data_IF_733580222145
#
_entry.id   IF_733580222145
#
_cell.length_a   1.000
_cell.length_b   1.000
_cell.length_c   1.000
_cell.angle_alpha   90.00
_cell.angle_beta   90.00
_cell.angle_gamma   90.00
#
_symmetry.space_group_name_H-M   'P 1'
#
loop_
_entity.id
_entity.type
_entity.pdbx_description
1 polymer ?
#
# COMPACT_ATOMS: atom_id res chain seq x y z
N UNK A 1 -78.58 32.81 19.60
CA UNK A 1 -77.42 31.70 19.80
C UNK A 1 -76.52 31.25 18.61
N UNK A 2 -75.43 32.17 19.12
CA UNK A 2 -74.13 32.26 18.46
C UNK A 2 -73.31 31.13 17.91
N UNK A 3 -72.89 30.93 17.14
CA UNK A 3 -71.97 29.02 16.69
C UNK A 3 -70.92 30.23 16.45
N UNK A 4 -69.84 29.64 17.18
CA UNK A 4 -68.20 30.32 16.95
C UNK A 4 -67.82 28.98 15.74
N UNK A 5 -67.53 29.68 14.63
CA UNK A 5 -66.33 29.19 13.47
C UNK A 5 -64.88 29.44 14.10
N UNK A 6 -64.24 28.13 14.28
CA UNK A 6 -62.75 28.22 14.63
C UNK A 6 -62.05 28.18 13.05
N UNK A 7 -61.51 28.48 12.46
CA UNK A 7 -60.24 28.57 11.86
C UNK A 7 -59.17 27.56 11.96
N UNK A 8 -58.93 26.67 11.55
CA UNK A 8 -57.38 25.88 11.25
C UNK A 8 -56.76 26.58 10.59
N UNK A 9 -55.57 27.16 11.15
CA UNK A 9 -54.47 27.60 10.41
C UNK A 9 -53.88 26.42 9.87
N UNK A 10 -53.70 25.49 8.70
CA UNK A 10 -52.63 24.66 8.51
C UNK A 10 -51.04 25.07 8.08
N UNK A 11 -50.22 24.95 9.11
CA UNK A 11 -48.74 25.14 8.94
C UNK A 11 -48.34 23.90 7.38
N UNK A 12 -48.21 24.04 6.49
CA UNK A 12 -46.83 23.48 5.90
C UNK A 12 -45.73 23.57 6.03
N UNK A 13 -45.15 22.75 6.69
CA UNK A 13 -43.67 22.22 6.77
C UNK A 13 -43.30 21.89 5.33
N UNK A 14 -42.75 22.55 4.72
CA UNK A 14 -41.84 21.74 3.36
C UNK A 14 -40.04 21.49 4.62
N UNK A 15 -40.41 20.11 3.96
CA UNK A 15 -39.06 19.59 4.59
C UNK A 15 -38.03 19.40 3.26
N UNK A 16 -37.41 20.48 3.25
CA UNK A 16 -36.36 20.53 2.14
C UNK A 16 -35.22 19.02 2.65
N UNK A 17 -35.34 18.31 2.01
CA UNK A 17 -34.60 17.03 1.88
C UNK A 17 -33.24 17.48 0.81
N UNK A 18 -32.59 17.70 1.74
CA UNK A 18 -31.11 17.97 1.03
C UNK A 18 -30.23 16.90 0.71
N UNK A 19 -30.54 16.26 -0.70
CA UNK A 19 -29.82 15.60 -1.40
C UNK A 19 -28.44 15.17 -0.89
N UNK A 20 -27.98 14.88 -0.07
CA UNK A 20 -26.21 14.83 0.41
C UNK A 20 -25.75 13.90 -0.85
N UNK A 21 -25.68 14.31 -2.40
CA UNK A 21 -24.94 13.16 -3.32
C UNK A 21 -23.35 13.22 -2.32
N UNK A 22 -23.59 11.93 -1.89
CA UNK A 22 -21.83 11.51 -2.15
C UNK A 22 -21.51 10.94 -3.19
N UNK A 23 -20.25 12.47 -3.42
CA UNK A 23 -19.04 11.98 -4.87
C UNK A 23 -19.30 10.77 -4.93
N UNK A 24 -19.58 9.28 -5.76
CA UNK A 24 -19.00 8.35 -5.89
C UNK A 24 -16.96 9.39 -6.42
N UNK A 25 -16.26 8.68 -5.86
CA UNK A 25 -15.07 9.05 -6.27
C UNK A 25 -14.65 8.46 -7.51
N UNK A 26 -14.68 9.55 -8.63
CA UNK A 26 -14.37 9.70 -9.81
C UNK A 26 -13.24 8.30 -10.28
N UNK A 27 -13.64 7.56 -10.85
CA UNK A 27 -12.72 6.13 -11.44
C UNK A 27 -11.13 7.25 -11.76
N UNK A 28 -10.20 6.84 -10.62
CA UNK A 28 -8.78 7.24 -10.97
C UNK A 28 -8.16 6.23 -12.14
N UNK A 29 -8.65 7.14 -13.39
CA UNK A 29 -8.07 6.91 -14.89
C UNK A 29 -6.15 7.28 -14.27
N UNK A 30 -5.49 6.76 -15.18
CA UNK A 30 -3.92 7.47 -15.35
C UNK A 30 -4.13 9.22 -15.18
N UNK A 31 -3.38 9.48 -14.44
CA UNK A 31 -3.66 10.96 -14.14
C UNK A 31 -3.30 11.52 -15.44
N UNK A 32 -4.33 12.54 -15.56
CA UNK A 32 -4.18 13.32 -17.22
C UNK A 32 -3.13 14.14 -17.16
N UNK A 33 -1.83 14.23 -17.74
CA UNK A 33 -0.83 15.40 -17.87
C UNK A 33 -1.03 16.43 -18.67
N UNK A 34 -1.48 17.97 -17.91
CA UNK A 34 -1.77 19.23 -18.90
C UNK A 34 -0.05 19.68 -19.25
N UNK A 35 1.15 18.74 -18.95
CA UNK A 35 2.17 19.26 -19.76
C UNK A 35 3.30 18.12 -19.56
N UNK A 36 4.29 17.89 -20.60
CA UNK A 36 5.14 17.10 -20.12
C UNK A 36 6.67 17.26 -20.37
N UNK A 37 7.11 18.16 -19.55
CA UNK A 37 8.13 18.71 -20.02
C UNK A 37 9.06 17.30 -20.11
N UNK A 38 10.38 17.68 -20.49
CA UNK A 38 11.54 16.57 -20.79
C UNK A 38 12.51 17.09 -19.24
N UNK A 39 13.25 16.66 -19.01
CA UNK A 39 13.59 16.78 -17.93
C UNK A 39 15.21 16.45 -18.06
N UNK A 40 15.13 18.00 -17.53
CA UNK A 40 17.20 18.57 -17.33
C UNK A 40 18.33 17.86 -15.71
N UNK A 41 19.33 17.84 -16.52
CA UNK A 41 20.05 17.74 -15.46
C UNK A 41 19.83 18.73 -14.01
N UNK A 42 19.36 19.88 -14.34
CA UNK A 42 19.32 20.97 -13.47
C UNK A 42 17.51 20.68 -12.50
N UNK A 43 17.22 20.13 -13.54
CA UNK A 43 15.83 19.97 -13.04
C UNK A 43 15.29 19.33 -11.45
N UNK A 44 14.05 19.41 -10.59
CA UNK A 44 13.52 18.70 -9.81
C UNK A 44 12.44 18.63 -9.54
N UNK A 45 11.84 17.93 -8.99
CA UNK A 45 9.79 17.77 -8.83
C UNK A 45 9.88 19.43 -7.95
N UNK A 46 10.59 19.61 -7.40
CA UNK A 46 10.17 21.15 -6.34
C UNK A 46 10.15 22.08 -7.69
N UNK A 47 10.99 22.28 -8.45
CA UNK A 47 11.17 23.77 -9.75
C UNK A 47 10.20 23.13 -10.57
N UNK A 48 9.52 22.03 -11.19
CA UNK A 48 8.62 22.10 -11.28
C UNK A 48 7.28 22.15 -10.95
N UNK A 49 7.04 21.85 -9.58
CA UNK A 49 5.99 22.36 -8.57
C UNK A 49 5.81 23.77 -8.89
N UNK A 50 6.67 24.41 -8.12
CA UNK A 50 7.03 25.96 -8.14
C UNK A 50 6.72 26.67 -9.31
N UNK A 51 7.09 26.00 -10.68
CA UNK A 51 6.85 26.41 -12.25
C UNK A 51 5.25 26.32 -12.69
N UNK A 52 4.40 25.51 -12.38
CA UNK A 52 3.80 24.94 -13.20
C UNK A 52 2.54 25.23 -11.79
N UNK A 53 2.78 25.36 -10.47
CA UNK A 53 1.41 25.36 -9.62
C UNK A 53 1.50 26.61 -8.94
N UNK A 54 3.03 27.01 -8.87
CA UNK A 54 3.44 28.39 -7.98
C UNK A 54 3.44 27.57 -6.38
N UNK A 55 3.45 26.66 -6.10
CA UNK A 55 3.60 26.04 -4.76
C UNK A 55 4.51 24.53 -4.90
N UNK A 56 5.28 24.84 -4.36
CA UNK A 56 6.10 23.60 -3.94
C UNK A 56 5.91 21.97 -3.48
N UNK A 57 4.56 22.13 -2.99
CA UNK A 57 4.10 21.07 -2.08
C UNK A 57 3.10 20.12 -3.29
N UNK A 58 3.10 20.36 -4.49
CA UNK A 58 2.65 19.55 -5.37
C UNK A 58 3.67 18.91 -6.14
N UNK A 59 5.04 18.86 -5.76
CA UNK A 59 6.07 17.68 -5.82
C UNK A 59 5.88 16.43 -6.10
N UNK A 60 5.44 15.71 -5.24
CA UNK A 60 4.28 14.69 -4.74
C UNK A 60 3.34 14.10 -5.84
N UNK A 61 2.32 14.90 -6.20
CA UNK A 61 1.52 15.18 -7.17
C UNK A 61 2.48 14.78 -8.67
N UNK A 62 3.11 15.17 -8.78
CA UNK A 62 4.11 15.21 -10.18
C UNK A 62 4.89 13.78 -10.21
N UNK A 63 5.32 13.69 -8.90
CA UNK A 63 6.00 12.31 -8.44
C UNK A 63 5.00 10.81 -9.04
N UNK A 64 3.97 11.21 -8.57
CA UNK A 64 2.51 9.78 -8.64
C UNK A 64 2.14 10.13 -9.94
N UNK A 65 1.89 11.31 -10.19
CA UNK A 65 1.37 11.50 -11.65
C UNK A 65 2.48 10.85 -12.77
N UNK A 66 3.98 11.28 -12.75
CA UNK A 66 4.79 10.28 -13.61
C UNK A 66 5.26 8.78 -13.58
N UNK A 67 5.19 8.96 -11.88
CA UNK A 67 5.12 6.89 -11.87
C UNK A 67 3.83 6.19 -12.97
N UNK A 68 2.67 7.02 -12.69
CA UNK A 68 1.48 5.97 -13.08
C UNK A 68 1.73 5.90 -14.67
N UNK A 69 2.63 6.93 -15.20
CA UNK A 69 2.81 6.51 -16.98
C UNK A 69 4.21 5.88 -17.15
N UNK A 70 4.97 5.22 -16.38
CA UNK A 70 5.90 4.87 -16.53
C UNK A 70 6.47 3.77 -17.22
N UNK A 71 5.20 2.81 -17.75
CA UNK A 71 5.05 1.92 -18.88
C UNK A 71 4.77 2.55 -20.24
N UNK A 72 5.01 3.96 -20.45
CA UNK A 72 4.51 4.68 -21.96
C UNK A 72 6.01 5.11 -22.10
N UNK A 73 6.04 5.08 -23.69
CA UNK A 73 7.19 5.62 -24.46
C UNK A 73 7.44 6.85 -23.97
N UNK A 74 8.84 7.29 -23.45
CA UNK A 74 9.45 8.29 -23.06
C UNK A 74 9.07 8.89 -21.47
N UNK A 75 8.63 7.84 -20.28
CA UNK A 75 8.74 7.98 -19.15
C UNK A 75 9.26 6.82 -18.77
N UNK A 76 9.98 7.61 -17.61
CA UNK A 76 10.64 6.33 -16.55
C UNK A 76 10.04 5.72 -14.71
N UNK A 77 10.05 5.09 -14.46
CA UNK A 77 9.68 4.93 -13.30
C UNK A 77 10.84 6.07 -12.71
N UNK A 78 10.26 6.73 -11.74
CA UNK A 78 11.13 7.40 -10.40
C UNK A 78 11.34 6.74 -9.21
N UNK A 79 12.53 6.29 -8.69
CA UNK A 79 12.50 5.65 -7.81
C UNK A 79 13.47 6.06 -6.74
N UNK A 80 14.05 7.67 -7.11
CA UNK A 80 14.49 8.07 -6.31
C UNK A 80 14.23 9.78 -6.61
N UNK A 81 13.17 10.35 -6.08
CA UNK A 81 12.67 11.38 -6.41
C UNK A 81 13.63 12.85 -6.32
N UNK A 82 14.83 12.68 -5.33
CA UNK A 82 15.50 13.50 -5.78
C UNK A 82 16.98 13.70 -6.87
N UNK A 83 16.62 12.12 -7.44
CA UNK A 83 17.17 12.43 -9.03
C UNK A 83 16.39 11.86 -9.88
N UNK A 84 16.22 13.12 -10.76
CA UNK A 84 15.55 12.66 -11.49
C UNK A 84 15.87 12.26 -12.75
N UNK A 85 15.11 11.01 -13.55
CA UNK A 85 15.70 10.69 -15.07
C UNK A 85 15.81 11.72 -16.29
N UNK A 86 16.95 11.85 -16.14
CA UNK A 86 17.63 13.45 -17.12
C UNK A 86 17.56 12.38 -19.10
N UNK A 87 16.56 13.10 -19.57
CA UNK A 87 15.77 13.19 -21.24
C UNK A 87 14.30 11.88 -21.12
N UNK A 88 14.01 12.23 -20.33
CA UNK A 88 12.75 11.04 -19.77
C UNK A 88 11.71 12.25 -19.40
N UNK A 89 10.16 12.34 -20.03
CA UNK A 89 9.49 13.33 -19.69
C UNK A 89 8.91 13.05 -17.81
N UNK A 90 8.57 14.17 -17.02
CA UNK A 90 8.01 14.40 -16.24
C UNK A 90 6.39 14.81 -16.40
N UNK A 91 5.52 13.77 -15.76
CA UNK A 91 4.27 13.99 -15.76
C UNK A 91 3.39 15.20 -15.21
N UNK A 92 3.38 16.21 -15.43
CA UNK A 92 2.59 17.46 -14.86
C UNK A 92 1.15 17.47 -15.01
N UNK A 93 0.39 17.13 -13.91
CA UNK A 93 -0.93 16.52 -13.88
C UNK A 93 -2.11 18.33 -13.86
N UNK A 94 -3.39 18.26 -14.45
CA UNK A 94 -4.08 19.26 -14.25
C UNK A 94 -4.61 19.23 -12.52
N UNK A 95 -4.67 20.61 -12.18
CA UNK A 95 -4.82 21.07 -11.11
C UNK A 95 -5.42 20.02 -10.32
N UNK A 96 -6.92 19.78 -10.45
CA UNK A 96 -8.04 19.56 -9.75
C UNK A 96 -6.88 17.63 -9.08
N UNK A 97 -6.46 17.00 -10.33
CA UNK A 97 -5.78 15.82 -10.50
C UNK A 97 -4.12 16.04 -9.31
N UNK A 98 -3.95 16.83 -9.35
CA UNK A 98 -2.67 17.26 -8.72
C UNK A 98 -3.45 17.83 -6.90
N UNK A 99 -4.68 18.21 -7.09
CA UNK A 99 -4.85 18.48 -5.74
C UNK A 99 -4.93 16.96 -5.28
N UNK A 100 -6.22 16.04 -5.77
CA UNK A 100 -6.04 14.73 -5.61
C UNK A 100 -5.06 13.90 -5.39
N UNK A 101 -3.99 13.70 -6.01
CA UNK A 101 -2.93 13.17 -5.78
C UNK A 101 -1.91 13.41 -4.25
N UNK A 102 -2.38 14.94 -4.13
CA UNK A 102 -1.70 15.59 -2.72
C UNK A 102 -2.38 15.13 -1.79
N UNK A 103 -3.84 14.93 -1.40
CA UNK A 103 -4.34 14.71 -0.95
C UNK A 103 -3.94 12.86 -0.32
N UNK A 104 -3.97 12.57 -1.71
CA UNK A 104 -3.62 10.49 -1.27
C UNK A 104 -2.26 10.33 -0.40
N UNK A 105 -1.01 11.24 -0.92
CA UNK A 105 0.34 11.36 -0.78
C UNK A 105 0.17 12.35 1.27
N UNK A 106 -0.60 12.98 1.07
CA UNK A 106 -0.69 13.23 2.51
C UNK A 106 -1.65 12.42 3.54
N UNK A 107 -2.80 11.55 3.19
CA UNK A 107 -2.80 10.50 4.22
C UNK A 107 -2.03 9.08 4.16
N UNK A 108 -1.26 9.09 3.09
CA UNK A 108 -0.21 8.55 3.41
C UNK A 108 1.05 8.81 4.64
N UNK A 109 1.74 9.75 4.06
CA UNK A 109 2.37 10.31 5.43
C UNK A 109 1.58 10.29 6.64
N UNK A 110 0.05 10.99 6.98
CA UNK A 110 -0.29 10.56 8.02
C UNK A 110 -0.16 8.95 8.57
N UNK A 111 -0.01 8.15 7.77
CA UNK A 111 -0.04 6.69 7.96
C UNK A 111 1.21 6.48 8.96
N UNK A 112 1.94 6.70 8.37
CA UNK A 112 3.96 6.87 8.67
C UNK A 112 4.22 7.18 9.78
N UNK A 113 3.02 8.57 9.89
CA UNK A 113 3.59 9.27 11.53
C UNK A 113 2.20 8.48 12.52
N UNK A 114 1.51 8.22 12.23
CA UNK A 114 0.78 7.05 13.63
C UNK A 114 1.49 5.86 13.76
N UNK A 115 2.47 5.37 12.75
CA UNK A 115 3.00 4.13 13.06
C UNK A 115 4.29 3.89 13.27
N UNK A 116 5.13 5.51 13.49
CA UNK A 116 6.43 5.77 13.89
C UNK A 116 6.52 4.69 15.32
N UNK A 117 5.41 5.32 16.75
CA UNK A 117 5.57 4.48 17.76
C UNK A 117 4.51 3.45 17.62
N UNK A 118 4.83 2.01 17.89
CA UNK A 118 3.82 1.24 18.45
C UNK A 118 2.61 1.24 19.27
N UNK A 119 1.80 1.88 19.70
CA UNK A 119 1.02 2.29 21.01
C UNK A 119 0.10 1.42 21.19
N UNK A 120 -0.50 1.25 22.37
CA UNK A 120 -1.36 -0.14 22.71
C UNK A 120 -2.64 -0.03 21.56
N UNK A 121 -3.02 1.22 21.45
CA UNK A 121 -4.26 2.26 20.36
C UNK A 121 -4.36 1.30 19.22
N UNK A 122 -3.18 0.81 18.32
CA UNK A 122 -2.94 0.28 16.76
C UNK A 122 -2.29 -1.83 17.29
N UNK A 123 -2.66 -2.42 18.60
CA UNK A 123 -2.64 -3.83 18.20
C UNK A 123 -3.64 -4.16 18.15
N UNK A 124 -3.55 -5.22 17.01
CA UNK A 124 -4.32 -6.27 16.50
C UNK A 124 -4.57 -7.23 17.21
N UNK A 125 -5.54 -8.17 17.67
CA UNK A 125 -5.68 -9.29 18.33
C UNK A 125 -5.98 -9.97 17.13
N UNK A 126 -5.89 -10.02 16.14
CA UNK A 126 -7.02 -11.08 15.04
C UNK A 126 -6.06 -11.08 13.84
N UNK A 127 -4.47 -11.24 14.22
CA UNK A 127 -3.56 -11.87 13.76
C UNK A 127 -3.70 -13.53 12.69
N UNK A 128 -3.47 -13.31 11.31
CA UNK A 128 -3.57 -14.92 11.50
C UNK A 128 -2.15 -15.77 12.08
N UNK A 129 -2.58 -16.91 13.36
CA UNK A 129 -1.96 -17.70 13.52
C UNK A 129 -1.89 -18.58 11.99
N UNK A 130 -0.51 -19.02 12.23
CA UNK A 130 0.25 -19.80 11.52
C UNK A 130 0.55 -21.59 12.48
N UNK A 131 -0.11 -22.22 11.84
CA UNK A 131 0.35 -23.73 12.25
C UNK A 131 2.02 -24.10 12.44
N UNK A 132 3.03 -23.78 13.19
CA UNK A 132 4.35 -24.07 12.43
C UNK A 132 4.80 -25.18 11.82
N UNK A 133 4.04 -26.48 12.47
CA UNK A 133 4.34 -27.69 11.86
C UNK A 133 3.72 -28.02 10.29
N UNK A 134 2.81 -27.07 9.71
CA UNK A 134 2.06 -27.50 8.31
C UNK A 134 3.33 -26.55 7.61
N UNK A 135 3.07 -26.39 6.21
CA UNK A 135 3.56 -25.93 5.16
C UNK A 135 2.68 -24.89 5.03
N UNK A 136 3.21 -23.57 4.84
CA UNK A 136 2.05 -22.37 4.43
C UNK A 136 2.23 -21.85 3.00
N UNK A 137 1.50 -21.54 2.28
CA UNK A 137 1.40 -20.67 1.67
C UNK A 137 0.98 -18.87 1.53
N UNK A 138 2.17 -18.20 0.86
CA UNK A 138 2.31 -16.74 1.42
C UNK A 138 2.34 -16.89 -0.34
N UNK A 139 2.40 -15.19 0.15
CA UNK A 139 2.37 -14.45 -1.67
C UNK A 139 2.71 -12.81 -1.00
N UNK A 140 3.58 -12.12 -1.90
CA UNK A 140 4.15 -11.12 -2.22
C UNK A 140 3.81 -10.15 -3.71
N UNK A 141 3.80 -9.24 -3.57
CA UNK A 141 3.13 -8.23 -4.40
C UNK A 141 4.92 -7.22 -5.00
N UNK A 142 5.45 -7.38 -6.11
CA UNK A 142 6.37 -6.99 -6.51
C UNK A 142 6.57 -6.23 -8.02
N UNK A 143 8.02 -5.67 -8.27
CA UNK A 143 7.35 -5.20 -9.67
C UNK A 143 8.02 -5.79 -10.40
N UNK A 144 7.25 -6.25 -12.03
CA UNK A 144 7.89 -7.26 -12.58
C UNK A 144 9.03 -7.25 -13.08
N UNK A 145 10.15 -6.09 -13.07
CA UNK A 145 11.72 -6.04 -12.93
C UNK A 145 12.29 -7.09 -11.97
N UNK A 146 11.39 -7.05 -11.39
CA UNK A 146 12.17 -7.75 -9.86
C UNK A 146 11.82 -9.59 -9.73
N UNK A 147 11.00 -9.90 -10.63
CA UNK A 147 10.13 -11.29 -10.95
C UNK A 147 11.75 -11.77 -11.52
N UNK A 148 12.56 -11.25 -12.19
CA UNK A 148 14.00 -12.52 -13.02
C UNK A 148 14.91 -12.39 -11.88
N UNK A 149 15.37 -12.23 -10.65
CA UNK A 149 16.00 -12.41 -9.41
C UNK A 149 15.45 -13.86 -9.10
N UNK A 150 14.16 -14.19 -9.05
CA UNK A 150 13.22 -15.34 -9.01
C UNK A 150 13.74 -16.89 -9.29
N UNK A 151 14.12 -16.42 -10.69
CA UNK A 151 14.02 -17.26 -11.81
C UNK A 151 15.63 -17.62 -12.47
N UNK A 152 16.01 -18.58 -12.42
CA UNK A 152 17.28 -19.56 -12.56
C UNK A 152 17.22 -19.93 -14.02
N UNK A 153 18.33 -20.00 -14.77
CA UNK A 153 18.92 -20.65 -15.74
C UNK A 153 17.13 -20.76 -16.68
N UNK A 154 16.61 -19.52 -17.15
CA UNK A 154 15.35 -19.34 -17.96
C UNK A 154 14.20 -19.65 -16.85
N UNK A 155 13.19 -20.97 -17.34
CA UNK A 155 11.67 -21.04 -16.21
C UNK A 155 11.90 -21.50 -15.24
N UNK A 156 13.06 -21.86 -14.73
CA UNK A 156 13.55 -22.33 -13.71
C UNK A 156 13.54 -21.48 -12.11
N UNK A 157 12.56 -22.26 -11.63
CA UNK A 157 12.36 -20.77 -10.29
C UNK A 157 14.03 -21.15 -9.18
N UNK A 158 14.19 -20.02 -8.77
CA UNK A 158 15.14 -20.20 -7.45
C UNK A 158 14.60 -20.77 -6.44
N UNK A 159 15.52 -21.51 -5.56
CA UNK A 159 14.85 -22.69 -4.02
C UNK A 159 15.05 -21.89 -2.93
N UNK A 160 15.59 -20.39 -2.85
CA UNK A 160 16.14 -19.67 -1.78
C UNK A 160 15.91 -18.23 -2.22
N UNK A 161 15.53 -18.02 -1.18
CA UNK A 161 15.01 -16.23 -0.95
C UNK A 161 16.27 -15.38 -1.47
N UNK A 162 16.58 -14.72 -2.34
CA UNK A 162 17.70 -13.74 -2.71
C UNK A 162 17.81 -12.64 -1.90
N UNK A 163 17.27 -12.17 -1.19
CA UNK A 163 17.09 -11.21 -0.35
C UNK A 163 15.72 -11.43 0.83
N UNK A 164 15.49 -10.94 1.81
CA UNK A 164 14.06 -10.91 2.57
C UNK A 164 13.02 -10.51 1.45
N UNK A 165 11.95 -11.25 1.83
CA UNK A 165 10.45 -11.13 0.88
C UNK A 165 9.20 -10.87 2.61
N UNK A 166 9.32 -9.44 2.20
CA UNK A 166 7.94 -9.66 2.79
C UNK A 166 6.78 -10.02 2.03
N UNK A 167 5.81 -10.76 2.93
CA UNK A 167 4.57 -11.44 2.51
C UNK A 167 3.26 -11.79 3.47
N UNK A 168 2.32 -11.66 2.96
CA UNK A 168 1.32 -11.98 3.78
C UNK A 168 0.58 -13.24 3.41
N UNK A 169 -0.35 -13.66 4.00
CA UNK A 169 -0.86 -15.29 4.28
C UNK A 169 -2.07 -15.21 2.91
N UNK A 170 -1.59 -15.88 1.99
CA UNK A 170 -2.67 -16.67 1.19
C UNK A 170 -3.97 -17.85 1.36
N UNK A 171 -4.94 -17.20 0.56
CA UNK A 171 -5.35 -16.24 -0.08
C UNK A 171 -6.34 -15.44 -0.02
N UNK A 172 -5.85 -14.65 1.65
CA UNK A 172 -6.50 -13.50 2.15
C UNK A 172 -6.86 -12.60 1.24
N UNK A 173 -5.48 -12.11 0.49
CA UNK A 173 -5.29 -10.55 0.01
C UNK A 173 -5.45 -10.91 -1.62
N UNK A 174 -5.75 -12.25 -2.08
CA UNK A 174 -6.55 -12.90 -3.33
C UNK A 174 -8.18 -12.33 -3.13
N UNK A 175 -8.73 -13.04 -2.01
CA UNK A 175 -9.70 -12.94 -1.57
C UNK A 175 -10.42 -11.02 -1.65
N UNK A 176 -9.82 -10.40 -0.69
CA UNK A 176 -10.00 -8.98 -0.46
C UNK A 176 -9.85 -8.24 -2.03
N UNK A 177 -8.62 -8.36 -2.72
CA UNK A 177 -9.08 -7.89 -4.02
C UNK A 177 -10.24 -8.24 -5.42
N UNK A 178 -10.64 -9.48 -5.09
CA UNK A 178 -11.42 -10.18 -6.00
C UNK A 178 -12.78 -9.73 -5.38
N UNK A 179 -12.89 -9.52 -4.44
CA UNK A 179 -14.31 -8.96 -3.11
C UNK A 179 -14.19 -7.18 -4.11
N UNK A 180 -12.98 -6.16 -3.38
CA UNK A 180 -12.76 -5.27 -3.95
C UNK A 180 -13.26 -5.02 -4.93
N UNK A 181 -12.73 -5.53 -6.47
CA UNK A 181 -13.17 -5.29 -7.91
C UNK A 181 -14.55 -5.28 -8.22
N UNK A 182 -14.84 -6.77 -7.46
CA UNK A 182 -16.37 -7.05 -7.66
C UNK A 182 -17.47 -5.93 -7.61
N UNK A 183 -17.47 -5.00 -6.43
CA UNK A 183 -17.98 -4.54 -5.66
C UNK A 183 -18.17 -3.58 -5.95
N UNK A 184 -16.97 -2.44 -6.72
CA UNK A 184 -16.85 -1.51 -6.86
C UNK A 184 -16.38 -0.86 -8.44
N UNK A 185 -16.51 -2.37 -9.16
CA UNK A 185 -16.03 -1.99 -10.78
C UNK A 185 -15.44 -0.74 -11.28
N UNK A 186 -14.08 -1.50 -10.38
CA UNK A 186 -12.61 -0.52 -10.20
C UNK A 186 -11.79 -0.69 -11.89
N UNK A 187 -11.14 0.38 -12.19
CA UNK A 187 -10.21 0.08 -12.96
C UNK A 187 -8.69 -0.36 -12.14
N UNK A 188 -8.05 -1.08 -13.14
CA UNK A 188 -6.81 -1.56 -12.81
C UNK A 188 -5.79 -0.43 -11.53
N UNK A 189 -5.98 0.63 -12.45
CA UNK A 189 -5.73 1.83 -11.34
C UNK A 189 -6.29 1.89 -9.97
N UNK A 190 -7.40 2.05 -10.19
CA UNK A 190 -7.65 2.33 -8.65
C UNK A 190 -7.67 1.15 -8.12
N UNK A 191 -7.50 -0.40 -8.40
CA UNK A 191 -7.33 -1.50 -7.78
C UNK A 191 -6.25 -1.40 -6.90
N UNK A 192 -4.53 -0.96 -7.69
CA UNK A 192 -3.56 -1.00 -7.72
C UNK A 192 -3.44 0.18 -6.25
N UNK A 193 -3.76 1.27 -6.48
CA UNK A 193 -4.37 2.07 -5.51
C UNK A 193 -4.94 1.58 -4.26
N UNK A 194 -5.61 0.78 -4.75
CA UNK A 194 -6.10 0.12 -2.99
C UNK A 194 -5.38 -1.08 -1.91
N UNK A 195 -4.66 -1.53 -3.23
CA UNK A 195 -3.67 -2.76 -2.94
C UNK A 195 -3.11 -1.94 -2.37
N UNK A 196 -2.25 -1.15 -2.35
CA UNK A 196 -1.01 -0.26 -2.04
C UNK A 196 -1.05 0.29 -0.83
N UNK A 197 -2.58 0.81 -0.06
CA UNK A 197 -3.38 1.17 0.71
C UNK A 197 -3.36 0.24 1.45
N UNK A 198 -3.51 -1.14 1.38
CA UNK A 198 -3.93 -2.52 2.41
C UNK A 198 -2.50 -3.43 2.32
N UNK A 199 -2.18 -2.84 1.98
CA UNK A 199 -0.41 -3.52 2.30
C UNK A 199 0.27 -2.45 2.74
N UNK A 200 0.38 -0.89 3.38
CA UNK A 200 1.16 -0.17 3.91
C UNK A 200 2.11 0.29 2.57
N UNK A 201 1.86 0.37 1.61
CA UNK A 201 2.84 0.87 0.87
C UNK A 201 2.45 1.66 0.13
N UNK A 202 3.88 2.56 -0.23
CA UNK A 202 3.67 4.17 -1.06
C UNK A 202 2.75 4.25 -2.57
N UNK A 203 2.01 5.40 -2.11
CA UNK A 203 1.44 5.73 -3.23
C UNK A 203 2.18 5.27 -4.70
N UNK A 204 2.02 4.94 -5.63
CA UNK A 204 2.35 4.57 -6.73
C UNK A 204 3.76 3.58 -6.89
N UNK A 205 4.14 2.63 -5.73
CA UNK A 205 5.15 1.88 -5.39
C UNK A 205 5.34 1.09 -6.57
N UNK A 206 4.39 0.97 -8.01
CA UNK A 206 4.85 0.20 -9.26
C UNK A 206 5.08 -0.99 -8.91
N UNK A 207 3.99 -1.80 -7.82
CA UNK A 207 4.00 -3.17 -8.02
C UNK A 207 3.04 -3.79 -9.43
N UNK A 208 3.18 -4.59 -9.61
CA UNK A 208 2.80 -5.26 -11.07
C UNK A 208 2.34 -6.87 -11.07
N UNK A 209 3.25 -7.85 -10.29
CA UNK A 209 2.95 -8.83 -10.04
C UNK A 209 2.64 -9.51 -8.94
N UNK A 210 2.01 -10.42 -8.70
CA UNK A 210 1.84 -11.12 -7.84
C UNK A 210 2.72 -12.52 -7.63
N UNK A 211 3.38 -13.12 -6.26
CA UNK A 211 4.38 -14.40 -6.64
C UNK A 211 3.85 -15.27 -5.20
N UNK A 212 3.40 -15.84 -5.40
CA UNK A 212 2.57 -17.67 -4.36
C UNK A 212 3.96 -18.11 -4.19
N UNK A 213 4.05 -18.22 -2.99
CA UNK A 213 5.58 -19.17 -2.27
C UNK A 213 4.71 -20.11 -1.08
N UNK A 214 5.32 -21.20 -1.37
CA UNK A 214 4.87 -22.36 -0.28
C UNK A 214 6.54 -22.20 0.35
N UNK A 215 6.32 -22.26 2.07
CA UNK A 215 7.31 -22.22 2.98
C UNK A 215 6.68 -23.38 3.85
N UNK A 216 7.88 -24.27 3.43
CA UNK A 216 7.40 -25.74 4.11
C UNK A 216 7.88 -26.35 5.23
N UNK A 217 8.19 -25.09 6.35
CA UNK A 217 8.34 -25.58 7.66
C UNK A 217 8.60 -24.13 8.17
N UNK A 218 7.52 -23.47 8.58
CA UNK A 218 7.59 -22.63 9.06
C UNK A 218 7.62 -22.38 10.83
N UNK A 219 8.67 -23.12 10.94
CA UNK A 219 8.39 -23.80 12.83
C UNK A 219 10.12 -22.56 12.91
N UNK A 220 10.70 -22.77 11.75
CA UNK A 220 12.07 -22.08 11.91
C UNK A 220 11.92 -20.45 11.72
N UNK A 221 12.55 -19.45 12.16
CA UNK A 221 12.19 -18.10 12.55
C UNK A 221 13.85 -18.18 11.49
N UNK A 222 14.31 -18.32 10.63
CA UNK A 222 15.32 -18.84 9.47
C UNK A 222 14.50 -19.04 8.81
N UNK A 223 13.48 -19.79 8.10
CA UNK A 223 12.87 -19.52 6.82
C UNK A 223 10.83 -18.84 6.97
N UNK A 224 10.93 -18.44 8.26
CA UNK A 224 9.80 -17.59 8.07
C UNK A 224 9.64 -16.88 9.86
N UNK A 225 8.70 -15.55 9.81
CA UNK A 225 9.15 -14.93 10.65
C UNK A 225 7.95 -13.61 10.98
N UNK A 226 6.79 -13.39 11.96
CA UNK A 226 6.03 -12.11 12.26
C UNK A 226 7.69 -11.04 12.83
N UNK A 227 7.28 -10.08 12.07
CA UNK A 227 8.14 -8.57 11.89
C UNK A 227 7.01 -8.20 13.48
N UNK A 228 7.66 -8.23 14.85
CA UNK A 228 7.37 -7.83 15.65
C UNK A 228 8.26 -8.27 16.74
N UNK A 229 7.92 -7.62 18.09
CA UNK A 229 8.52 -7.71 19.76
C UNK A 229 8.98 -9.13 19.67
N UNK A 230 8.23 -9.93 19.31
CA UNK A 230 8.00 -11.48 19.54
C UNK A 230 7.98 -12.38 18.07
N UNK A 231 8.57 -12.95 17.47
CA UNK A 231 9.32 -13.00 16.06
C UNK A 231 8.48 -14.52 15.92
N UNK A 232 7.38 -14.48 16.54
CA UNK A 232 6.58 -16.38 16.54
C UNK A 232 5.09 -16.30 15.52
N UNK A 233 5.17 -16.88 14.50
CA UNK A 233 4.50 -17.36 13.74
C UNK A 233 2.92 -17.74 14.20
N UNK A 234 2.99 -18.56 15.50
CA UNK A 234 1.83 -19.18 16.14
C UNK A 234 1.02 -18.01 16.59
N UNK A 235 1.22 -16.83 16.93
CA UNK A 235 0.85 -15.71 17.66
C UNK A 235 -0.35 -15.48 17.13
N UNK A 236 -1.50 -14.77 17.41
CA UNK A 236 -2.27 -13.93 16.95
C UNK A 236 -2.73 -12.25 17.39
N UNK A 237 -1.38 -12.14 17.92
CA UNK A 237 -1.09 -10.67 18.50
C UNK A 237 0.32 -10.38 18.52
N UNK A 238 0.44 -9.14 18.59
CA UNK A 238 2.19 -8.93 18.74
C UNK A 238 1.95 -7.69 20.19
N UNK A 239 2.70 -7.41 20.57
CA UNK A 239 2.76 -6.65 21.87
C UNK A 239 3.90 -5.05 20.95
N UNK A 240 3.42 -4.46 21.51
CA UNK A 240 4.08 -2.97 21.27
C UNK A 240 5.43 -2.68 21.84
N UNK A 241 6.66 -1.92 21.31
CA UNK A 241 8.23 -2.25 22.09
C UNK A 241 9.29 -2.76 20.97
N UNK A 242 10.30 -2.94 21.35
CA UNK A 242 11.57 -3.09 21.10
C UNK A 242 10.92 -4.79 21.41
N UNK A 243 12.08 -5.53 20.43
CA UNK A 243 11.90 -7.16 20.60
C UNK A 243 12.36 -7.56 21.96
N UNK A 244 11.59 -8.61 22.44
CA UNK A 244 12.02 -9.17 24.09
C UNK A 244 13.05 -9.78 23.65
N UNK A 245 13.60 -9.24 24.75
CA UNK A 245 15.15 -9.92 25.39
C UNK A 245 15.69 -11.73 24.80
N UNK A 246 14.53 -12.60 24.64
CA UNK A 246 14.47 -13.76 23.97
C UNK A 246 14.63 -13.71 22.65
N UNK A 247 14.30 -12.58 21.80
CA UNK A 247 14.43 -12.51 20.48
C UNK A 247 15.40 -12.31 20.04
N UNK A 248 16.86 -13.42 20.42
CA UNK A 248 17.81 -13.23 19.35
C UNK A 248 19.22 -11.66 19.07
N UNK A 249 19.99 -11.99 19.17
CA UNK A 249 20.93 -10.55 18.92
C UNK A 249 20.29 -9.60 17.22
N UNK A 250 20.51 -10.91 16.11
CA UNK A 250 20.65 -10.93 14.82
C UNK A 250 18.97 -10.75 14.66
N UNK A 251 17.98 -10.93 15.33
CA UNK A 251 16.83 -10.70 15.09
C UNK A 251 16.69 -9.45 15.38
N UNK A 252 17.00 -9.17 16.68
CA UNK A 252 17.48 -7.32 17.38
C UNK A 252 17.54 -6.25 16.16
N UNK A 253 19.19 -6.49 15.95
CA UNK A 253 19.72 -6.14 14.57
C UNK A 253 18.70 -5.62 13.56
N UNK A 254 18.05 -6.88 13.10
CA UNK A 254 17.10 -6.95 11.95
C UNK A 254 16.07 -5.51 12.18
N UNK A 255 15.25 -6.05 13.34
CA UNK A 255 14.54 -5.14 13.64
C UNK A 255 14.46 -3.88 13.48
N UNK A 256 15.71 -3.20 14.80
CA UNK A 256 16.50 -2.03 14.42
C UNK A 256 16.26 -0.99 12.83
N UNK A 257 17.18 -2.04 12.20
CA UNK A 257 17.39 -1.48 10.76
C UNK A 257 15.99 -1.61 9.79
N UNK A 258 15.09 -2.61 9.97
CA UNK A 258 13.97 -2.44 9.74
C UNK A 258 13.18 -1.08 10.14
N UNK A 259 13.49 -0.56 11.31
CA UNK A 259 12.32 0.69 11.46
C UNK A 259 13.42 2.03 11.63
N UNK A 260 14.69 1.70 11.38
CA UNK A 260 15.34 2.70 10.79
C UNK A 260 15.02 3.20 9.53
N UNK A 261 15.06 2.10 8.37
CA UNK A 261 14.65 2.45 6.99
C UNK A 261 13.22 2.30 6.66
N UNK A 262 12.37 1.95 7.61
CA UNK A 262 11.01 2.86 7.53
C UNK A 262 10.70 4.16 7.72
N UNK A 263 11.46 4.80 9.06
CA UNK A 263 11.17 5.95 9.73
C UNK A 263 12.18 7.05 9.33
N UNK A 264 13.59 6.12 9.09
CA UNK A 264 14.52 7.25 9.04
C UNK A 264 14.88 8.09 8.10
N UNK A 265 14.36 7.72 6.92
CA UNK A 265 14.31 8.63 5.71
C UNK A 265 13.56 9.55 5.75
N UNK A 266 13.48 10.78 4.59
CA UNK A 266 12.97 11.56 4.21
C UNK A 266 11.20 10.51 3.40
N UNK A 267 10.49 10.72 3.20
CA UNK A 267 9.54 10.64 2.48
C UNK A 267 9.97 11.13 0.87
N UNK A 268 9.60 9.99 -0.51
CA UNK A 268 8.81 8.92 -0.16
C UNK A 268 9.45 7.40 0.25
N UNK A 269 10.26 7.26 0.54
CA UNK A 269 10.96 6.52 1.21
C UNK A 269 10.73 6.13 2.03
N UNK A 270 9.92 6.34 3.26
CA UNK A 270 9.49 6.05 5.01
C UNK A 270 8.06 5.08 4.43
N UNK A 271 7.95 4.31 5.10
CA UNK A 271 6.76 3.02 5.55
C UNK A 271 6.17 2.97 6.49
N UNK A 272 4.47 3.01 6.72
CA UNK A 272 3.70 2.92 8.11
C UNK A 272 3.92 1.69 8.42
N UNK A 273 5.50 1.04 8.56
CA UNK A 273 5.41 -0.42 9.22
C UNK A 273 5.30 0.06 10.72
N UNK A 274 3.84 -1.00 11.04
CA UNK A 274 3.52 -1.23 12.12
C UNK A 274 4.38 -1.74 13.00
N UNK A 275 5.11 -2.60 12.99
CA UNK A 275 6.03 -3.55 13.64
C UNK A 275 5.29 -4.29 14.71
N UNK A 276 3.99 -4.62 14.17
CA UNK A 276 3.21 -5.07 14.57
C UNK A 276 2.12 -6.32 14.21
N UNK A 277 2.86 -7.09 13.14
CA UNK A 277 2.83 -8.19 12.24
C UNK A 277 1.53 -7.85 11.54
N UNK A 278 1.33 -6.80 11.17
CA UNK A 278 0.10 -6.14 9.87
C UNK A 278 1.08 -5.40 9.23
N UNK A 279 0.56 -5.00 8.55
CA UNK A 279 0.07 -4.04 7.32
C UNK A 279 -0.58 -2.81 7.55
N UNK A 280 0.04 -1.43 7.70
CA UNK A 280 -0.70 -0.46 8.07
C UNK A 280 -2.18 -0.32 6.59
N UNK A 281 -3.28 0.04 6.68
CA UNK A 281 -3.95 0.42 5.83
C UNK A 281 -4.28 1.65 6.01
N UNK A 282 -3.73 2.13 5.11
CA UNK A 282 -3.88 3.56 5.20
C UNK A 282 -5.02 4.50 3.84
N UNK A 283 -6.00 3.54 3.72
CA UNK A 283 -7.05 3.51 3.21
C UNK A 283 -8.45 4.01 4.00
N UNK A 284 -9.32 4.67 3.24
CA UNK A 284 -10.80 5.67 4.27
C UNK A 284 -11.75 3.99 3.95
N UNK A 285 -12.24 4.28 5.53
CA UNK A 285 -13.71 3.05 5.86
C UNK A 285 -14.61 4.34 5.63
N UNK A 286 -16.04 3.66 5.37
CA UNK A 286 -16.84 4.60 5.18
C UNK A 286 -17.20 5.67 5.90
N UNK A 287 -16.45 6.00 7.17
CA UNK A 287 -16.71 7.06 8.38
C UNK A 287 -15.47 8.00 8.05
N UNK A 288 -14.63 7.77 6.29
CA UNK A 288 -13.74 8.99 6.61
C UNK A 288 -12.60 8.88 7.63
N UNK A 289 -12.19 7.57 8.18
CA UNK A 289 -11.15 7.66 8.81
C UNK A 289 -10.12 6.52 8.42
N UNK A 290 -9.02 6.35 8.68
CA UNK A 290 -8.04 5.16 8.07
C UNK A 290 -8.29 3.92 8.69
N UNK A 291 -8.31 2.89 8.00
CA UNK A 291 -8.87 1.65 8.18
C UNK A 291 -7.98 1.08 8.98
N UNK A 292 -6.90 1.51 8.86
CA UNK A 292 -5.62 0.88 10.39
C UNK A 292 -5.28 -0.26 9.94
N UNK A 293 -6.10 -1.71 10.11
CA UNK A 293 -6.02 -2.70 10.22
C UNK A 293 -6.02 -3.32 8.49
N UNK A 294 -4.29 -4.19 7.98
CA UNK A 294 -4.22 -4.54 6.69
C UNK A 294 -4.33 -6.15 6.53
N UNK A 295 -3.30 -6.32 6.59
CA UNK A 295 -2.93 -8.40 6.38
C UNK A 295 -2.11 -8.49 7.77
N UNK A 296 -1.89 -9.54 7.39
CA UNK A 296 -1.06 -10.28 8.93
C UNK A 296 0.12 -10.70 7.44
N UNK A 297 1.12 -10.02 8.29
CA UNK A 297 2.49 -9.92 7.68
C UNK A 297 3.65 -10.22 8.27
N UNK A 298 4.34 -11.09 7.31
CA UNK A 298 5.54 -12.22 7.78
C UNK A 298 6.57 -12.11 6.95
N UNK A 299 8.27 -11.91 7.36
CA UNK A 299 8.86 -12.36 6.29
C UNK A 299 9.86 -13.31 6.17
N UNK A 300 10.03 -13.77 4.38
CA UNK A 300 10.61 -15.08 4.36
C UNK A 300 12.06 -14.01 4.73
N UNK A 301 13.35 -14.95 5.41
CA UNK A 301 14.92 -14.03 5.17
C UNK A 301 15.62 -14.65 4.31
N UNK A 302 16.59 -13.61 3.92
CA UNK A 302 17.64 -14.03 2.62
C UNK A 302 17.82 -15.58 2.93
N UNK A 303 18.38 -16.19 2.09
CA UNK A 303 18.87 -17.74 2.03
C UNK A 303 17.69 -18.57 2.28
N UNK A 304 16.33 -18.23 3.04
CA UNK A 304 15.61 -19.22 3.58
C UNK A 304 15.00 -20.17 2.40
N UNK A 305 14.65 -21.34 2.60
CA UNK A 305 14.13 -22.21 1.55
C UNK A 305 13.04 -22.00 1.24
N UNK A 306 12.44 -21.75 -0.56
CA UNK A 306 11.50 -21.13 -0.67
C UNK A 306 10.66 -22.34 -2.16
N UNK A 307 9.48 -22.70 -2.31
CA UNK A 307 8.99 -23.04 -3.00
C UNK A 307 7.90 -22.19 -4.40
N UNK A 308 8.60 -21.75 -5.14
CA UNK A 308 7.47 -20.55 -6.21
C UNK A 308 6.50 -20.97 -6.81
N UNK A 309 5.06 -21.38 -6.48
CA UNK A 309 3.80 -21.82 -6.89
C UNK A 309 3.44 -21.30 -8.12
N UNK A 310 3.61 -20.01 -8.21
CA UNK A 310 2.89 -19.30 -9.73
C UNK A 310 3.51 -17.31 -9.23
N UNK A 311 3.27 -17.07 -10.75
CA UNK A 311 3.38 -15.64 -10.52
C UNK A 311 2.04 -14.99 -11.98
N UNK A 312 1.33 -13.98 -10.75
CA UNK A 312 0.24 -13.56 -11.52
C UNK A 312 0.14 -12.37 -12.04
N UNK A 313 -0.08 -11.31 -12.94
CA UNK A 313 -0.08 -9.67 -13.50
C UNK A 313 -1.33 -9.32 -12.12
N UNK A 314 -1.30 -8.35 -11.71
CA UNK A 314 -2.17 -7.60 -10.67
C UNK A 314 -3.49 -8.25 -11.08
N UNK A 315 -4.11 -7.90 -12.43
CA UNK A 315 -5.28 -8.06 -12.63
C UNK A 315 -5.76 -9.59 -12.51
N UNK A 316 -4.75 -10.17 -12.68
CA UNK A 316 -5.44 -12.00 -13.32
C UNK A 316 -5.43 -12.45 -12.05
N UNK A 317 -4.23 -12.36 -10.68
CA UNK A 317 -4.39 -12.89 -9.67
C UNK A 317 -5.88 -11.91 -8.72
N UNK A 318 -6.25 -11.28 -8.65
CA UNK A 318 -7.46 -10.73 -8.02
C UNK A 318 -8.35 -11.13 -9.29
N UNK A 319 -8.64 -11.70 -10.27
CA UNK A 319 -9.51 -12.27 -10.96
C UNK A 319 -9.86 -13.93 -10.95
N UNK A 320 -8.72 -14.04 -11.07
CA UNK A 320 -8.70 -16.14 -10.77
C UNK A 320 -9.40 -16.61 -9.88
N UNK A 321 -10.53 -17.01 -10.61
CA UNK A 321 -11.76 -17.72 -10.05
C UNK A 321 -11.28 -19.21 -9.71
N UNK A 322 -11.99 -19.63 -8.85
CA UNK A 322 -11.91 -21.46 -8.68
C UNK A 322 -10.85 -22.02 -9.09
#
# INVERSE_FOLDING_TARGET
MLAKRARLCGLLLLSVVTAVYAETPAAAAVPQCQAAPLVKSADSLQSFSASFFGDQTYQWSILLATNAHSAEPGYRFISDPWRLPVGYHACIPVLQEAERLRSVYKRYLHAVNETRLATPGIVSNSLVSLDPHKPVKVVTWMRGTQISAYKKDGDHWVTSAPSDIWVTVAPNLQQFCKEYAATHSVSLAQLTERLEQRLGLPPGAGKTDFMEITVKDPSSPNHLFRPCSAPSVDSNTCAPGPPASAAGNSYKLWFLTQYYSSFGTAAPYSYPWTSLGYTFDWGLGENGQLIRYGESEFVIPKGAPIQIQAIAGTREYCSMGK
#
